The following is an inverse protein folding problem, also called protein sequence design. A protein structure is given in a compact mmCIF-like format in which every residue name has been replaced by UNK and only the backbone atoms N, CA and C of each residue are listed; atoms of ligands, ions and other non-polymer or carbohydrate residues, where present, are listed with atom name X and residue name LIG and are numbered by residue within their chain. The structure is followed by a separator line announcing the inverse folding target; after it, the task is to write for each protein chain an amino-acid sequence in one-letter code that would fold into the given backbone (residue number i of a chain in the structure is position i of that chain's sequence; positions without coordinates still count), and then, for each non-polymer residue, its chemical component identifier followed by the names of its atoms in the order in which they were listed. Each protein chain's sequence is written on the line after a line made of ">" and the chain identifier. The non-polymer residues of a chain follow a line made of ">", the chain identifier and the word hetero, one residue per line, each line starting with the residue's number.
data_IF_263795376029
#
_entry.id   IF_263795376029
#
_cell.length_a   1.000
_cell.length_b   1.000
_cell.length_c   1.000
_cell.angle_alpha   90.00
_cell.angle_beta   90.00
_cell.angle_gamma   90.00
#
_symmetry.space_group_name_H-M   'P 1'
#
loop_
_entity.id
_entity.type
_entity.pdbx_description
1 polymer ?
#
# COMPACT_ATOMS: atom_id res chain seq x y z
N UNK A 1 9.25 -6.15 -26.59
CA UNK A 1 8.47 -5.02 -26.56
C UNK A 1 8.11 -4.61 -25.34
N UNK A 2 8.85 -3.60 -25.29
CA UNK A 2 8.64 -3.01 -23.85
C UNK A 2 7.27 -2.46 -23.67
N UNK A 3 6.08 -2.97 -22.77
CA UNK A 3 5.27 -2.71 -22.13
C UNK A 3 5.29 -1.17 -21.33
N UNK A 4 4.70 -0.21 -22.05
CA UNK A 4 5.13 1.48 -21.40
C UNK A 4 4.61 1.33 -19.76
N UNK A 5 4.88 1.54 -18.77
CA UNK A 5 4.07 2.54 -18.00
C UNK A 5 2.65 2.23 -17.40
N UNK A 6 2.02 1.27 -17.52
CA UNK A 6 0.15 1.28 -17.22
C UNK A 6 0.37 1.83 -15.89
N UNK A 7 -0.05 3.38 -15.75
CA UNK A 7 -0.93 3.72 -14.82
C UNK A 7 -2.02 3.28 -14.08
N UNK A 8 -1.86 2.32 -13.35
CA UNK A 8 -3.22 2.23 -12.79
C UNK A 8 -3.77 2.70 -11.52
N UNK A 9 -5.21 2.52 -10.85
CA UNK A 9 -5.36 3.19 -9.61
C UNK A 9 -4.51 2.55 -8.80
N UNK A 10 -4.10 2.65 -7.38
CA UNK A 10 -2.90 2.09 -6.59
C UNK A 10 -4.23 1.16 -5.62
N UNK A 11 -4.59 0.27 -6.61
CA UNK A 11 -5.28 -0.54 -5.37
C UNK A 11 -4.87 -1.63 -6.10
N UNK A 12 -4.48 -3.25 -5.58
CA UNK A 12 -4.41 -4.44 -5.90
C UNK A 12 -5.62 -4.73 -5.02
N UNK A 13 -6.46 -6.19 -5.57
CA UNK A 13 -7.77 -7.15 -4.47
C UNK A 13 -6.99 -7.42 -4.26
N UNK A 14 -7.29 -7.61 -2.59
CA UNK A 14 -7.00 -8.72 -1.50
C UNK A 14 -5.28 -8.57 -0.97
N UNK A 15 -4.37 -9.66 -0.62
CA UNK A 15 -3.17 -9.64 -0.42
C UNK A 15 -2.51 -9.96 -1.00
N UNK A 16 -1.23 -9.87 -1.59
CA UNK A 16 0.20 -10.35 -2.27
C UNK A 16 1.45 -10.55 -1.47
N UNK A 17 2.25 -11.31 -1.39
CA UNK A 17 3.97 -11.17 -1.02
C UNK A 17 4.31 -9.59 -1.52
N UNK A 18 5.29 -9.02 -0.20
CA UNK A 18 5.86 -8.26 -1.37
C UNK A 18 7.51 -8.53 -1.70
N UNK A 19 7.53 -8.86 -3.19
CA UNK A 19 8.43 -9.01 -3.78
C UNK A 19 10.07 -8.53 -3.62
N UNK A 20 10.13 -7.32 -3.58
CA UNK A 20 11.21 -6.39 -3.11
C UNK A 20 10.97 -5.48 -2.56
N UNK A 21 11.68 -4.35 -2.31
CA UNK A 21 11.42 -2.79 -1.53
C UNK A 21 12.67 -2.63 -2.35
N UNK A 22 12.89 -1.03 -2.18
CA UNK A 22 13.98 -0.42 -2.22
C UNK A 22 13.82 1.09 -3.87
N UNK A 23 14.49 1.79 -4.20
CA UNK A 23 14.18 3.14 -4.84
C UNK A 23 12.89 3.90 -4.88
N UNK A 24 12.66 3.87 -3.32
CA UNK A 24 11.14 4.36 -3.15
C UNK A 24 9.64 3.79 -3.29
N UNK A 25 9.99 2.32 -3.48
CA UNK A 25 8.81 1.62 -4.04
C UNK A 25 9.04 0.43 -3.55
N UNK A 26 7.72 -0.41 -3.93
CA UNK A 26 7.34 -1.72 -3.64
C UNK A 26 7.45 -2.87 -5.06
N UNK A 27 7.49 -3.75 -5.04
CA UNK A 27 7.07 -4.45 -5.87
C UNK A 27 6.25 -5.67 -5.56
N UNK A 28 5.30 -5.90 -6.21
CA UNK A 28 3.87 -7.20 -5.73
C UNK A 28 3.43 -8.16 -6.78
N UNK A 29 3.19 -8.66 -7.02
CA UNK A 29 2.11 -9.64 -7.73
C UNK A 29 2.30 -9.01 -9.63
N UNK A 30 3.73 -9.17 -9.51
CA UNK A 30 3.98 -8.50 -11.17
C UNK A 30 3.86 -6.86 -11.39
N UNK A 31 3.60 -6.41 -10.11
CA UNK A 31 3.04 -4.93 -10.24
C UNK A 31 4.33 -4.03 -9.25
N UNK A 32 4.39 -2.81 -9.90
CA UNK A 32 5.33 -1.75 -9.39
C UNK A 32 5.02 -0.57 -8.75
N UNK A 33 5.15 -0.56 -7.63
CA UNK A 33 4.57 1.02 -7.01
C UNK A 33 5.47 1.82 -6.43
N UNK A 34 5.58 3.19 -6.74
CA UNK A 34 6.74 3.93 -5.83
C UNK A 34 5.68 5.04 -4.84
N UNK A 35 6.51 4.88 -3.89
CA UNK A 35 5.53 5.22 -2.44
C UNK A 35 4.85 4.42 -1.39
N UNK A 36 4.80 4.86 -0.53
CA UNK A 36 4.26 3.94 0.52
C UNK A 36 2.73 3.06 0.42
N UNK A 37 2.68 2.22 0.98
CA UNK A 37 1.55 1.14 0.95
C UNK A 37 0.92 1.19 2.24
N UNK A 38 -0.40 0.73 2.07
CA UNK A 38 -1.45 -0.11 3.20
C UNK A 38 -1.55 -1.03 2.85
N UNK A 39 -0.80 -2.32 3.14
CA UNK A 39 -1.10 -3.60 3.20
C UNK A 39 -2.93 -4.26 3.92
N UNK A 40 -4.13 -4.08 3.48
CA UNK A 40 -4.86 -4.17 4.19
C UNK A 40 -6.25 -5.75 3.70
N UNK A 41 -6.49 -6.31 4.65
CA UNK A 41 -7.23 -7.45 4.22
C UNK A 41 -8.37 -7.52 2.65
N UNK A 42 -8.70 -6.28 2.54
CA UNK A 42 -9.57 -5.67 1.45
C UNK A 42 -7.83 -5.28 0.04
N UNK A 43 -6.81 -5.50 0.33
CA UNK A 43 -6.30 -4.75 -0.90
C UNK A 43 -4.80 -4.15 -0.02
N UNK A 44 -4.20 -4.10 -1.46
CA UNK A 44 -2.93 -3.46 -1.04
C UNK A 44 -3.50 -2.33 -1.86
N UNK A 45 -3.54 -0.47 -1.07
CA UNK A 45 -3.41 0.76 -1.04
C UNK A 45 -2.32 1.03 -1.19
N UNK A 46 -2.75 2.35 -2.66
CA UNK A 46 -1.50 3.17 -2.50
C UNK A 46 -1.26 4.23 -0.71
N UNK A 47 -0.43 4.85 -0.54
CA UNK A 47 -0.80 5.43 1.10
C UNK A 47 0.22 6.36 0.70
N UNK A 48 -0.39 7.94 1.10
CA UNK A 48 0.67 9.35 0.99
C UNK A 48 -0.09 10.08 2.57
N UNK A 49 0.32 10.04 3.65
CA UNK A 49 0.08 10.69 4.54
C UNK A 49 0.11 12.16 4.03
N UNK A 50 -0.19 13.18 4.61
CA UNK A 50 -0.20 14.38 4.65
C UNK A 50 1.72 14.79 5.01
N UNK A 51 1.96 14.22 6.02
CA UNK A 51 3.27 14.68 6.80
C UNK A 51 3.77 12.76 7.60
N UNK A 52 4.52 12.58 6.49
CA UNK A 52 5.23 11.09 7.24
C UNK A 52 6.16 11.27 8.50
N UNK A 53 6.06 12.54 9.00
CA UNK A 53 6.31 12.63 10.63
C UNK A 53 6.16 12.87 11.61
N UNK A 54 5.00 13.14 10.98
CA UNK A 54 3.68 13.54 11.79
C UNK A 54 2.15 12.61 11.63
N UNK A 55 2.29 11.44 11.84
CA UNK A 55 0.86 10.47 11.20
C UNK A 55 -0.01 10.80 12.55
N UNK A 56 -1.19 10.85 11.95
CA UNK A 56 -2.41 10.72 12.97
C UNK A 56 -3.53 9.70 12.69
N UNK A 57 -4.60 9.28 13.49
CA UNK A 57 -5.55 8.29 13.35
C UNK A 57 -6.07 8.55 11.72
N UNK A 58 -6.61 9.60 11.24
CA UNK A 58 -7.02 9.88 9.85
C UNK A 58 -5.83 9.66 8.99
N UNK A 59 -5.12 9.76 9.18
CA UNK A 59 -3.80 8.61 7.94
C UNK A 59 -4.14 7.31 7.99
N UNK A 60 -4.80 7.02 8.96
CA UNK A 60 -4.90 5.33 8.62
C UNK A 60 -6.85 4.94 8.97
N UNK A 61 -7.72 5.93 8.03
CA UNK A 61 -8.92 5.49 7.99
C UNK A 61 -9.21 4.13 7.33
N UNK A 62 -8.39 4.18 6.52
CA UNK A 62 -8.41 2.86 5.97
C UNK A 62 -8.35 1.57 6.88
N UNK A 63 -7.29 1.26 7.46
CA UNK A 63 -7.05 0.53 8.43
C UNK A 63 -8.52 0.79 9.44
N UNK A 64 -8.05 1.50 9.78
CA UNK A 64 -9.36 1.93 10.79
C UNK A 64 -11.08 1.27 10.95
N UNK A 65 -11.49 1.56 9.25
CA UNK A 65 -12.40 0.89 9.05
C UNK A 65 -12.58 -0.53 8.85
N UNK A 66 -11.38 -1.39 8.71
CA UNK A 66 -10.93 -2.72 8.68
C UNK A 66 -10.68 -3.58 9.96
N UNK A 67 -10.24 -2.58 10.82
CA UNK A 67 -9.77 -2.89 12.42
C UNK A 67 -10.19 -4.05 13.11
N UNK A 68 -11.74 -4.52 12.97
CA UNK A 68 -12.18 -5.60 13.60
C UNK A 68 -11.37 -6.88 12.39
N UNK A 69 -10.85 -6.91 11.21
CA UNK A 69 -9.99 -8.02 10.87
C UNK A 69 -8.61 -7.97 10.77
N UNK A 70 -8.00 -6.36 12.02
CA UNK A 70 -6.66 -6.30 12.16
C UNK A 70 -6.50 -6.58 13.53
N UNK A 71 -5.38 -7.49 14.22
CA UNK A 71 -4.73 -7.91 14.80
C UNK A 71 -3.62 -7.32 15.36
N UNK A 72 -2.53 -7.11 14.29
CA UNK A 72 -1.23 -6.26 14.35
C UNK A 72 -1.38 -6.01 12.94
N UNK A 73 -0.75 -4.23 13.33
CA UNK A 73 -0.14 -3.51 12.68
C UNK A 73 1.33 -3.17 12.40
N UNK A 74 2.01 -3.45 11.49
CA UNK A 74 3.70 -3.51 10.90
C UNK A 74 4.00 -1.71 10.24
N UNK A 75 4.63 -1.14 10.98
CA UNK A 75 4.73 0.38 10.72
C UNK A 75 6.65 0.04 10.23
#
# INVERSE_FOLDING_TARGET
>A
MTKGIVIREAHFPGRAPIEAYGNGGFRFADMSHRGSLLCLPSGIYGWEPADPLALTAADFAKLLNEADKVEILLV
#
